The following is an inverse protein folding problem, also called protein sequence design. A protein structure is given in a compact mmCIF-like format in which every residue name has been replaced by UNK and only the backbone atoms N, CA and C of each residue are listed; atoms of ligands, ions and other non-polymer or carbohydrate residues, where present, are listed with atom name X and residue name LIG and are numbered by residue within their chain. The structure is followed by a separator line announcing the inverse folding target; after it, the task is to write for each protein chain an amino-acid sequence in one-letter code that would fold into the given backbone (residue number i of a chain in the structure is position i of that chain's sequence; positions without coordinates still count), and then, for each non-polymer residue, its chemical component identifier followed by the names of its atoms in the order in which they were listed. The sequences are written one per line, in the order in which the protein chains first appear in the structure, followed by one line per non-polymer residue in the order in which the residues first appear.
data_IF_121891033502
#
_entry.id   IF_121891033502
#
_cell.length_a   1.000
_cell.length_b   1.000
_cell.length_c   1.000
_cell.angle_alpha   90.00
_cell.angle_beta   90.00
_cell.angle_gamma   90.00
#
_symmetry.space_group_name_H-M   'P 1'
#
loop_
_entity.id
_entity.type
_entity.pdbx_description
1 polymer ?
#
# COMPACT_ATOMS: atom_id res chain seq x y z
N UNK A 1 -0.61 -29.67 -0.77
CA UNK A 1 -0.47 -28.65 -2.01
C UNK A 1 1.23 -28.59 -1.27
N UNK A 2 2.30 -28.93 -2.30
CA UNK A 2 3.78 -29.24 -2.27
C UNK A 2 3.97 -27.63 -2.63
N UNK A 3 4.50 -26.61 -1.41
CA UNK A 3 5.07 -25.32 -1.97
C UNK A 3 6.82 -25.35 -2.45
N UNK A 4 6.84 -26.76 -3.77
CA UNK A 4 8.30 -26.89 -4.02
C UNK A 4 8.85 -25.18 -4.05
N UNK A 5 9.62 -24.94 -3.28
CA UNK A 5 10.61 -23.44 -3.65
C UNK A 5 11.34 -23.28 -4.96
N UNK A 6 11.08 -22.39 -5.58
CA UNK A 6 11.78 -21.96 -7.16
C UNK A 6 13.26 -21.87 -6.89
N UNK A 7 13.43 -21.49 -5.78
CA UNK A 7 14.89 -20.67 -5.62
C UNK A 7 16.14 -21.78 -5.86
N UNK A 8 15.49 -23.30 -5.75
CA UNK A 8 16.38 -24.41 -5.72
C UNK A 8 16.88 -24.55 -7.14
N UNK A 9 16.31 -24.30 -8.40
CA UNK A 9 16.52 -24.36 -9.65
C UNK A 9 17.79 -23.66 -10.52
N UNK A 10 17.29 -22.29 -9.75
CA UNK A 10 18.08 -20.97 -10.53
C UNK A 10 19.79 -20.99 -10.01
N UNK A 11 20.00 -20.81 -8.66
CA UNK A 11 21.34 -20.56 -7.85
C UNK A 11 21.90 -22.19 -7.34
N UNK A 12 22.56 -22.81 -8.08
CA UNK A 12 23.13 -24.08 -7.89
C UNK A 12 24.21 -23.61 -6.44
N UNK A 13 24.78 -22.46 -6.50
CA UNK A 13 25.49 -22.34 -5.53
C UNK A 13 25.11 -21.55 -4.03
N UNK A 14 24.35 -21.54 -3.71
CA UNK A 14 22.96 -20.89 -2.54
C UNK A 14 22.58 -22.34 -1.90
N UNK A 15 22.70 -22.61 -0.95
CA UNK A 15 21.82 -23.64 -0.03
C UNK A 15 21.13 -23.01 0.97
N UNK A 16 20.17 -22.95 0.47
CA UNK A 16 18.95 -22.23 1.44
C UNK A 16 18.17 -23.57 2.33
N UNK A 17 18.08 -23.00 3.51
CA UNK A 17 17.40 -23.81 4.45
C UNK A 17 15.92 -23.50 4.87
N UNK A 18 14.93 -23.87 5.53
CA UNK A 18 14.12 -23.70 5.72
C UNK A 18 14.01 -23.20 7.19
N UNK A 19 15.25 -22.85 7.60
CA UNK A 19 15.80 -22.28 9.12
C UNK A 19 15.78 -20.78 8.63
N UNK A 20 16.20 -20.39 6.96
CA UNK A 20 16.43 -19.16 6.86
C UNK A 20 15.47 -18.25 6.25
N UNK A 21 13.75 -18.87 6.34
CA UNK A 21 12.89 -18.25 6.20
C UNK A 21 12.51 -17.48 7.22
N UNK A 22 12.66 -16.04 7.15
CA UNK A 22 12.24 -15.00 8.29
C UNK A 22 10.61 -15.02 8.18
N UNK A 23 9.91 -14.77 7.37
CA UNK A 23 8.46 -14.53 6.49
C UNK A 23 7.94 -14.89 5.29
N UNK A 24 6.46 -15.91 5.47
CA UNK A 24 6.03 -16.22 4.57
C UNK A 24 5.16 -15.53 4.15
N UNK A 25 3.87 -15.12 3.03
CA UNK A 25 2.31 -14.82 3.00
C UNK A 25 1.99 -15.69 1.26
N UNK A 26 1.19 -16.01 1.72
CA UNK A 26 0.24 -16.50 0.66
C UNK A 26 -0.85 -16.02 0.29
N UNK A 27 -1.58 -15.29 -0.76
CA UNK A 27 -2.22 -14.59 -1.32
C UNK A 27 -3.49 -14.91 -2.26
N UNK A 28 -4.47 -15.12 -2.36
CA UNK A 28 -5.83 -15.79 -3.30
C UNK A 28 -5.66 -14.70 -4.31
N UNK A 29 -5.32 -15.53 -5.39
CA UNK A 29 -5.81 -14.80 -6.68
C UNK A 29 -7.26 -14.66 -7.60
N UNK A 30 -8.26 -14.00 -7.28
CA UNK A 30 -9.58 -13.91 -8.07
C UNK A 30 -9.87 -13.94 -9.38
N UNK A 31 -8.76 -14.90 -10.46
CA UNK A 31 -8.99 -15.39 -11.03
C UNK A 31 -10.47 -15.27 -11.78
N UNK A 32 -10.53 -14.39 -12.95
CA UNK A 32 -12.02 -14.73 -13.86
C UNK A 32 -11.96 -15.69 -14.86
N UNK A 33 -12.62 -16.93 -14.61
CA UNK A 33 -12.74 -17.80 -15.95
C UNK A 33 -14.01 -17.63 -16.14
N UNK A 34 -13.81 -17.42 -17.60
CA UNK A 34 -15.29 -17.67 -18.79
C UNK A 34 -15.85 -18.90 -19.12
N UNK A 35 -16.76 -19.39 -18.27
CA UNK A 35 -17.27 -20.53 -18.53
C UNK A 35 -17.53 -21.09 -20.01
N UNK A 36 -17.29 -20.37 -21.45
CA UNK A 36 -17.46 -21.30 -22.41
C UNK A 36 -16.13 -20.61 -23.34
N UNK A 37 -15.03 -20.10 -22.94
CA UNK A 37 -13.82 -19.98 -23.33
C UNK A 37 -12.72 -21.54 -22.76
N UNK A 38 -12.41 -21.99 -23.56
CA UNK A 38 -10.90 -23.11 -23.70
C UNK A 38 -9.76 -22.72 -23.40
N UNK A 39 -9.41 -21.06 -23.56
CA UNK A 39 -8.27 -20.53 -23.46
C UNK A 39 -8.42 -19.97 -22.28
N UNK A 40 -8.21 -19.99 -20.82
CA UNK A 40 -7.90 -19.74 -19.39
C UNK A 40 -7.23 -19.51 -19.23
N UNK A 41 -6.22 -18.94 -19.76
CA UNK A 41 -4.50 -18.52 -19.29
C UNK A 41 -4.96 -17.08 -20.18
N UNK A 42 -5.10 -16.64 -20.93
CA UNK A 42 -5.49 -15.52 -21.49
C UNK A 42 -6.15 -14.51 -20.75
N UNK A 43 -7.59 -15.25 -20.76
CA UNK A 43 -8.72 -14.66 -19.55
C UNK A 43 -8.26 -13.91 -18.49
N UNK A 44 -7.86 -14.71 -18.03
CA UNK A 44 -7.29 -14.72 -16.02
C UNK A 44 -6.62 -13.67 -15.73
N UNK A 45 -5.70 -12.69 -16.48
CA UNK A 45 -4.65 -11.88 -16.37
C UNK A 45 -5.90 -10.29 -16.62
N UNK A 46 -7.00 -10.25 -16.86
CA UNK A 46 -7.82 -9.01 -17.52
C UNK A 46 -8.59 -8.87 -16.30
N UNK A 47 -9.14 -7.49 -16.49
CA UNK A 47 -10.30 -7.58 -15.43
C UNK A 47 -11.61 -7.34 -16.42
N UNK A 48 -12.65 -8.09 -15.97
CA UNK A 48 -14.22 -8.20 -16.35
C UNK A 48 -15.39 -7.15 -15.80
N UNK A 49 -16.01 -6.36 -16.29
CA UNK A 49 -17.06 -5.88 -15.50
C UNK A 49 -18.60 -6.16 -16.33
N UNK A 50 -18.87 -6.99 -15.53
CA UNK A 50 -20.56 -7.47 -15.33
C UNK A 50 -21.67 -6.67 -14.92
N UNK A 51 -22.56 -6.33 -15.77
CA UNK A 51 -23.75 -5.40 -15.05
C UNK A 51 -24.67 -6.77 -15.22
N UNK A 52 -25.67 -6.57 -14.34
CA UNK A 52 -26.81 -7.09 -14.24
C UNK A 52 -28.08 -6.74 -14.35
N UNK A 53 -29.13 -7.52 -14.42
CA UNK A 53 -30.18 -7.21 -14.94
C UNK A 53 -31.00 -6.25 -13.61
N UNK A 54 -30.43 -6.04 -12.29
CA UNK A 54 -31.05 -5.35 -11.93
C UNK A 54 -29.83 -3.99 -11.33
N UNK A 55 -29.07 -3.90 -12.62
CA UNK A 55 -28.18 -2.71 -12.52
C UNK A 55 -27.07 -3.02 -11.18
N UNK A 56 -26.59 -4.12 -11.02
CA UNK A 56 -25.54 -4.09 -10.00
C UNK A 56 -24.43 -4.60 -10.68
N UNK A 57 -23.36 -3.92 -10.35
CA UNK A 57 -22.17 -3.56 -11.39
C UNK A 57 -20.97 -4.36 -10.15
N UNK A 58 -20.33 -5.70 -11.41
CA UNK A 58 -19.60 -6.28 -10.85
C UNK A 58 -18.03 -6.46 -11.39
N UNK A 59 -17.21 -5.88 -10.44
CA UNK A 59 -15.93 -6.02 -11.21
C UNK A 59 -15.02 -7.60 -10.61
N UNK A 60 -14.22 -7.73 -11.68
CA UNK A 60 -13.73 -9.26 -11.42
C UNK A 60 -12.29 -9.52 -11.73
N UNK A 61 -11.44 -9.61 -10.87
CA UNK A 61 -10.11 -9.66 -11.52
C UNK A 61 -9.26 -8.38 -11.27
N UNK A 62 -8.38 -8.54 -12.43
CA UNK A 62 -7.41 -7.26 -12.12
C UNK A 62 -6.43 -7.08 -12.02
N UNK A 63 -5.29 -6.63 -12.30
CA UNK A 63 -3.65 -6.25 -11.91
C UNK A 63 -4.03 -5.02 -10.64
N UNK A 64 -3.34 -5.22 -9.70
CA UNK A 64 -2.91 -3.60 -9.18
C UNK A 64 -2.28 -2.61 -10.06
N UNK A 65 -1.28 -2.84 -11.27
CA UNK A 65 -1.08 -1.89 -11.99
C UNK A 65 -2.11 -1.08 -12.48
N UNK A 66 -3.29 -2.18 -12.93
CA UNK A 66 -4.35 -1.46 -13.52
C UNK A 66 -5.32 -0.61 -13.10
N UNK A 67 -5.42 -0.78 -11.77
CA UNK A 67 -6.77 -0.34 -10.92
C UNK A 67 -7.75 1.00 -10.88
N UNK A 68 -6.56 2.14 -11.50
CA UNK A 68 -6.92 2.99 -11.93
C UNK A 68 -7.70 3.63 -13.45
N UNK A 69 -6.93 2.22 -14.03
CA UNK A 69 -8.09 2.26 -15.30
C UNK A 69 -9.09 1.35 -15.02
N UNK A 70 -8.97 0.40 -14.38
CA UNK A 70 -10.34 -0.47 -14.31
C UNK A 70 -11.08 0.27 -13.21
N UNK A 71 -10.83 1.24 -12.14
CA UNK A 71 -12.09 1.90 -11.80
C UNK A 71 -12.60 2.65 -12.17
N UNK A 72 -11.98 3.67 -13.59
CA UNK A 72 -12.30 4.43 -14.84
C UNK A 72 -13.43 4.04 -15.18
N UNK A 73 -13.06 2.94 -16.46
CA UNK A 73 -14.34 2.13 -16.64
C UNK A 73 -15.09 1.49 -16.49
N UNK A 74 -15.20 1.12 -15.09
CA UNK A 74 -16.48 0.88 -13.57
C UNK A 74 -16.89 2.20 -13.72
N UNK A 75 -16.37 3.08 -13.11
CA UNK A 75 -17.56 4.25 -13.06
C UNK A 75 -18.40 4.83 -14.72
N UNK A 76 -17.77 4.86 -15.82
CA UNK A 76 -17.72 4.90 -16.71
C UNK A 76 -19.15 4.31 -16.75
N UNK A 77 -19.31 2.71 -16.58
CA UNK A 77 -20.35 2.09 -17.12
C UNK A 77 -21.21 2.00 -15.98
N UNK A 78 -21.11 2.63 -15.20
CA UNK A 78 -21.92 3.14 -13.65
C UNK A 78 -22.48 3.95 -13.86
N UNK A 79 -22.27 5.11 -14.76
CA UNK A 79 -22.84 6.46 -15.27
C UNK A 79 -24.26 5.87 -16.49
N UNK A 80 -23.36 5.17 -17.20
CA UNK A 80 -24.28 4.32 -18.18
C UNK A 80 -25.47 4.15 -18.08
N UNK A 81 -25.29 2.83 -16.96
CA UNK A 81 -26.06 2.35 -16.33
C UNK A 81 -27.33 2.86 -15.97
N UNK A 82 -27.06 3.61 -14.66
CA UNK A 82 -27.69 4.67 -13.64
C UNK A 82 -28.47 5.51 -14.65
N UNK A 83 -28.35 6.23 -15.76
CA UNK A 83 -28.42 7.50 -16.26
C UNK A 83 -27.81 8.54 -15.46
N UNK A 84 -26.72 7.99 -14.99
CA UNK A 84 -26.07 9.58 -14.36
C UNK A 84 -25.33 10.79 -15.10
N UNK A 85 -25.49 11.86 -14.44
CA UNK A 85 -24.95 13.51 -15.21
C UNK A 85 -23.95 13.54 -14.85
N UNK A 86 -22.14 13.23 -14.92
CA UNK A 86 -21.49 13.57 -14.33
C UNK A 86 -20.85 15.09 -14.50
N UNK A 87 -20.91 16.26 -13.38
CA UNK A 87 -20.23 16.94 -13.62
C UNK A 87 -18.71 17.68 -14.65
N UNK A 88 -18.57 16.43 -14.41
CA UNK A 88 -16.69 16.95 -15.28
C UNK A 88 -16.39 15.02 -15.70
N UNK A 89 -15.51 15.30 -16.41
CA UNK A 89 -14.55 13.95 -16.89
C UNK A 89 -13.84 13.60 -15.54
N UNK A 90 -13.22 12.11 -15.55
CA UNK A 90 -12.32 11.53 -14.90
C UNK A 90 -11.10 12.16 -14.53
N UNK A 91 -10.91 12.77 -13.42
CA UNK A 91 -10.10 13.55 -12.95
C UNK A 91 -8.75 12.78 -12.37
N UNK A 92 -8.71 11.21 -12.03
CA UNK A 92 -7.76 10.72 -11.49
C UNK A 92 -6.61 10.91 -12.02
N UNK A 93 -6.51 11.00 -12.74
CA UNK A 93 -5.06 10.96 -13.70
C UNK A 93 -3.84 11.97 -13.57
N UNK A 94 -4.72 13.33 -12.82
CA UNK A 94 -3.83 14.20 -12.28
C UNK A 94 -4.10 14.64 -10.97
N UNK A 95 -4.86 13.32 -9.81
CA UNK A 95 -4.95 13.39 -8.82
C UNK A 95 -3.65 13.36 -8.13
N UNK A 96 -3.11 13.76 -6.94
CA UNK A 96 -2.10 13.55 -6.28
C UNK A 96 -2.68 12.37 -4.69
N UNK A 97 -2.51 11.21 -4.55
CA UNK A 97 -2.81 10.29 -3.57
C UNK A 97 -2.31 11.01 -2.50
N UNK A 98 -2.98 10.98 -1.06
CA UNK A 98 -2.50 11.28 0.08
C UNK A 98 -1.19 10.76 0.85
N UNK A 99 -0.21 11.24 0.79
CA UNK A 99 1.41 11.20 0.92
C UNK A 99 2.03 12.10 0.21
N UNK A 100 1.48 12.44 -1.00
CA UNK A 100 2.27 12.86 -2.50
C UNK A 100 2.43 14.36 -2.51
N UNK A 101 1.56 15.58 -1.39
CA UNK A 101 1.19 16.96 -2.17
C UNK A 101 2.73 17.54 -1.84
N UNK A 102 3.09 16.88 -0.64
CA UNK A 102 4.54 18.01 -0.08
C UNK A 102 5.84 16.65 -0.12
N UNK A 103 5.49 15.71 -0.93
CA UNK A 103 6.64 14.67 -1.17
C UNK A 103 8.05 15.06 -1.64
N UNK A 104 9.01 15.19 -0.98
CA UNK A 104 10.37 15.50 -2.02
C UNK A 104 11.14 14.44 -1.51
N UNK A 105 12.45 14.14 -2.70
CA UNK A 105 13.46 13.03 -2.09
C UNK A 105 14.03 13.47 -0.70
N UNK A 106 14.32 14.90 -0.51
CA UNK A 106 15.04 15.83 0.84
C UNK A 106 13.95 15.76 1.43
N UNK A 107 12.75 14.94 1.40
CA UNK A 107 11.71 14.77 3.27
C UNK A 107 12.52 14.34 4.27
N UNK A 108 13.26 13.84 4.07
CA UNK A 108 14.01 12.65 5.44
C UNK A 108 15.00 13.91 6.26
N UNK A 109 15.24 14.66 5.23
CA UNK A 109 16.66 15.63 5.54
C UNK A 109 15.98 16.93 6.15
N UNK A 110 14.46 17.14 5.83
CA UNK A 110 13.84 18.28 6.38
C UNK A 110 13.31 17.75 8.13
N UNK A 111 12.77 16.44 7.89
CA UNK A 111 12.03 16.03 9.47
C UNK A 111 13.15 15.75 10.45
N UNK A 112 14.71 15.67 9.82
CA UNK A 112 15.90 15.53 10.82
C UNK A 112 16.19 17.04 11.27
N UNK A 113 16.09 18.09 10.24
CA UNK A 113 16.49 19.18 10.42
C UNK A 113 15.46 19.90 11.70
N UNK A 114 13.98 19.85 10.99
CA UNK A 114 13.28 20.53 11.75
C UNK A 114 12.86 19.93 12.51
N UNK A 115 12.88 18.50 13.41
CA UNK A 115 12.03 17.68 14.61
C UNK A 115 13.26 17.30 15.05
N UNK A 116 14.47 17.01 14.66
CA UNK A 116 15.59 16.33 15.39
C UNK A 116 15.57 14.53 15.74
N UNK A 117 14.72 14.03 14.81
CA UNK A 117 14.78 12.95 14.71
C UNK A 117 16.06 11.73 14.03
N UNK A 118 16.48 10.85 14.68
CA UNK A 118 17.17 9.91 14.08
C UNK A 118 17.28 9.53 12.33
N UNK A 119 18.39 9.35 11.52
CA UNK A 119 18.61 9.11 10.19
C UNK A 119 17.54 8.26 9.81
N UNK A 120 17.29 7.39 10.18
CA UNK A 120 16.80 5.83 9.86
C UNK A 120 15.56 6.33 9.74
N UNK A 121 14.92 6.71 11.30
CA UNK A 121 13.14 6.89 11.64
C UNK A 121 13.32 8.03 10.34
N UNK A 122 13.52 8.79 10.27
CA UNK A 122 13.30 10.21 9.16
C UNK A 122 12.66 9.52 7.99
N UNK A 123 13.90 8.76 7.95
CA UNK A 123 13.77 8.08 5.94
C UNK A 123 12.70 6.90 6.51
N UNK A 124 12.18 6.21 7.34
CA UNK A 124 11.00 5.61 7.21
C UNK A 124 10.01 6.16 6.92
N UNK A 125 10.02 7.55 7.49
CA UNK A 125 8.64 8.28 7.99
C UNK A 125 8.61 8.96 6.43
N UNK A 126 9.41 8.89 5.73
CA UNK A 126 9.59 9.80 4.13
C UNK A 126 9.05 8.93 3.23
N UNK A 127 9.30 7.72 3.63
CA UNK A 127 9.11 6.74 2.54
C UNK A 127 7.91 6.19 2.65
N UNK A 128 7.11 5.65 3.93
CA UNK A 128 5.84 5.41 4.41
C UNK A 128 4.84 6.02 4.45
N UNK A 129 4.90 7.60 4.44
CA UNK A 129 3.78 8.66 5.16
C UNK A 129 4.17 9.49 3.81
N UNK A 130 5.41 10.06 3.47
CA UNK A 130 5.11 11.02 2.57
C UNK A 130 4.89 12.57 3.01
N UNK A 131 4.02 13.33 2.86
CA UNK A 131 3.52 14.69 3.42
C UNK A 131 2.96 14.11 5.04
N UNK A 132 2.23 13.17 5.07
CA UNK A 132 1.74 13.03 6.78
C UNK A 132 2.78 12.39 7.69
N UNK A 133 4.36 12.35 6.90
CA UNK A 133 5.26 12.46 7.76
C UNK A 133 5.33 13.77 8.75
N UNK A 134 4.90 15.02 8.80
CA UNK A 134 4.96 16.20 9.56
C UNK A 134 4.27 16.06 10.25
N UNK A 135 2.48 15.32 9.92
CA UNK A 135 1.47 15.37 11.07
C UNK A 135 2.09 14.49 12.27
N UNK A 136 2.60 13.52 11.97
CA UNK A 136 3.57 12.42 13.21
C UNK A 136 4.25 12.67 13.51
N UNK A 137 5.34 13.55 12.82
CA UNK A 137 6.42 14.34 13.65
C UNK A 137 6.02 15.27 14.87
N UNK A 138 4.82 16.36 14.21
CA UNK A 138 4.29 17.33 15.16
C UNK A 138 3.32 16.65 16.39
N UNK A 139 2.84 15.40 16.44
CA UNK A 139 1.98 14.87 17.42
C UNK A 139 3.62 14.01 18.27
N UNK A 140 4.76 14.27 18.26
CA UNK A 140 5.76 12.79 18.27
C UNK A 140 6.36 14.10 19.66
N UNK A 141 5.80 13.32 21.04
CA UNK A 141 6.30 13.99 22.21
C UNK A 141 8.56 14.05 22.09
N UNK A 142 9.12 15.09 22.91
CA UNK A 142 10.38 15.02 22.90
C UNK A 142 10.62 13.61 23.55
N UNK A 143 12.24 13.13 23.46
CA UNK A 143 12.76 11.94 23.97
C UNK A 143 13.02 12.07 25.07
N UNK A 144 13.34 13.52 25.24
CA UNK A 144 14.13 13.52 26.65
C UNK A 144 15.80 13.66 26.90
N UNK A 145 16.24 12.79 26.09
CA UNK A 145 17.71 12.67 25.25
C UNK A 145 18.05 14.22 24.50
N UNK A 146 19.08 13.98 24.90
CA UNK A 146 20.01 15.33 23.79
C UNK A 146 20.16 14.54 22.73
N UNK A 147 19.94 13.40 22.15
CA UNK A 147 20.04 13.27 20.55
C UNK A 147 19.41 11.75 20.86
N UNK A 148 18.75 11.12 20.38
CA UNK A 148 17.28 11.72 19.46
C UNK A 148 17.00 12.97 19.93
N UNK A 149 16.09 14.37 19.78
CA UNK A 149 15.39 15.18 20.53
C UNK A 149 14.32 14.59 20.78
N UNK A 150 13.11 13.84 19.49
CA UNK A 150 12.10 13.70 19.34
C UNK A 150 11.69 12.38 18.93
N UNK A 151 10.89 11.51 19.78
CA UNK A 151 10.67 10.31 19.11
C UNK A 151 11.15 9.19 20.48
N UNK A 152 10.23 8.40 20.66
CA UNK A 152 10.41 7.46 21.53
C UNK A 152 9.86 6.20 20.48
N UNK A 153 10.99 5.39 20.01
CA UNK A 153 10.82 4.33 19.09
C UNK A 153 9.91 2.81 20.08
N UNK A 154 9.31 2.28 19.53
CA UNK A 154 8.40 1.14 19.87
C UNK A 154 9.56 0.06 20.43
N UNK A 155 10.80 -0.38 19.21
CA UNK A 155 11.69 -1.49 19.14
C UNK A 155 13.16 -0.50 19.12
N UNK A 156 13.88 -0.96 19.94
CA UNK A 156 15.15 -0.30 19.55
C UNK A 156 16.12 -0.63 18.03
N UNK A 157 15.77 -1.84 17.87
CA UNK A 157 16.13 -1.83 16.31
C UNK A 157 15.59 -1.26 15.14
N UNK A 158 13.72 -1.18 15.16
CA UNK A 158 13.13 -0.94 14.44
C UNK A 158 12.92 0.53 14.32
N UNK A 159 12.68 1.19 13.34
CA UNK A 159 12.78 2.97 12.80
C UNK A 159 10.98 3.65 13.10
N UNK A 160 10.19 1.97 14.13
CA UNK A 160 8.98 2.72 14.09
C UNK A 160 8.98 3.45 15.64
N UNK A 161 8.13 4.51 15.46
CA UNK A 161 7.68 5.60 16.76
C UNK A 161 6.77 5.25 17.05
N UNK A 162 6.47 5.05 18.75
CA UNK A 162 5.32 5.08 19.47
C UNK A 162 3.93 6.01 19.04
N UNK A 163 4.56 7.48 18.21
CA UNK A 163 3.23 8.31 17.64
C UNK A 163 2.71 7.62 16.82
N UNK A 164 3.34 6.69 15.88
CA UNK A 164 2.49 5.54 14.73
C UNK A 164 1.30 5.06 15.07
N UNK A 165 1.65 4.79 16.41
CA UNK A 165 0.66 3.58 17.19
C UNK A 165 -0.93 4.51 17.54
N UNK A 166 -0.28 5.71 17.96
CA UNK A 166 -1.11 6.59 18.84
C UNK A 166 -2.88 6.86 18.35
N UNK A 167 -3.64 6.96 19.24
CA UNK A 167 -4.84 6.85 18.61
C UNK A 167 -5.47 7.97 18.64
N UNK A 168 -5.04 9.15 18.59
CA UNK A 168 -5.11 10.46 18.40
C UNK A 168 -4.69 10.94 16.55
N UNK A 169 -4.55 10.05 15.98
CA UNK A 169 -4.24 9.92 14.45
C UNK A 169 -5.46 9.52 13.86
N UNK A 170 -6.70 10.15 13.75
CA UNK A 170 -7.99 9.11 13.25
C UNK A 170 -7.78 9.28 11.56
N UNK A 171 -6.40 9.61 10.79
CA UNK A 171 -6.87 9.51 9.33
C UNK A 171 -5.59 8.68 8.63
N UNK A 172 -4.90 8.06 9.59
CA UNK A 172 -3.84 6.85 9.51
C UNK A 172 -4.85 5.63 10.16
N UNK A 173 -5.29 4.75 8.94
CA UNK A 173 -6.03 3.82 9.50
C UNK A 173 -5.46 2.73 10.36
N UNK A 174 -6.27 2.88 11.79
CA UNK A 174 -6.10 2.48 12.37
C UNK A 174 -5.32 1.15 12.34
N UNK A 175 -3.50 0.96 12.39
CA UNK A 175 -2.60 0.44 12.62
C UNK A 175 -2.92 -0.66 13.84
N UNK A 176 -3.82 -1.47 13.35
CA UNK A 176 -3.73 -2.86 14.32
C UNK A 176 -2.14 -3.16 14.37
N UNK A 177 -1.64 -3.98 15.60
CA UNK A 177 -0.08 -4.56 15.60
C UNK A 177 -0.16 -5.24 14.33
N UNK A 178 -1.30 -5.76 13.82
CA UNK A 178 -0.67 -7.00 12.77
C UNK A 178 -0.04 -6.19 11.29
N UNK A 179 -0.54 -4.92 11.12
CA UNK A 179 0.09 -3.70 10.46
C UNK A 179 1.49 -3.49 10.03
N UNK A 180 1.79 -3.79 11.13
CA UNK A 180 3.16 -2.77 11.64
C UNK A 180 4.39 -3.63 11.10
N UNK A 181 4.07 -4.73 11.32
CA UNK A 181 5.35 -5.80 11.42
C UNK A 181 5.06 -6.89 9.92
N UNK A 182 6.41 -7.15 9.29
CA UNK A 182 6.60 -7.76 8.32
C UNK A 182 5.88 -10.00 8.76
#
# INVERSE_FOLDING_TARGET
MSFTCICFSFLSFLSVRREDVHSAWSGIRPLVIDPYSKNTQSLARNHIIEVSKTNLITIAGGKWTTYRSMAEETLDKAIKVCGLQPASACRTRGLLLEGAHLWSPNLSIKLLQEFGFQPDVAQHLARTYGDKAFKIAQSTQPSGKRWPVTGTRLHPDFPYLESEVCPSLPHLLNLHIFNITP
#
